data_IF_794265510279
#
_entry.id   IF_794265510279
#
_cell.length_a   1.000
_cell.length_b   1.000
_cell.length_c   1.000
_cell.angle_alpha   90.00
_cell.angle_beta   90.00
_cell.angle_gamma   90.00
#
_symmetry.space_group_name_H-M   'P 1'
#
loop_
_entity.id
_entity.type
_entity.pdbx_description
1 polymer ?
#
# COMPACT_ATOMS: atom_id res chain seq x y z
N UNK A 1 -20.14 29.74 -47.39
CA UNK A 1 -21.26 29.22 -47.98
C UNK A 1 -20.31 27.30 -47.68
N UNK A 2 -21.52 26.93 -47.55
CA UNK A 2 -23.00 26.30 -47.28
C UNK A 2 -23.19 25.58 -46.02
N UNK A 3 -23.99 25.92 -45.35
CA UNK A 3 -24.68 25.48 -44.39
C UNK A 3 -25.31 23.76 -44.29
N UNK A 4 -25.61 23.22 -43.38
CA UNK A 4 -26.84 22.23 -43.05
C UNK A 4 -27.09 21.62 -41.81
N UNK A 5 -27.81 22.55 -41.08
CA UNK A 5 -28.62 22.52 -39.98
C UNK A 5 -29.94 20.71 -40.01
N UNK A 6 -30.01 20.79 -39.11
CA UNK A 6 -31.30 19.94 -38.43
C UNK A 6 -31.26 17.94 -38.70
N UNK A 7 -31.55 17.43 -37.24
CA UNK A 7 -32.73 17.03 -36.86
C UNK A 7 -33.29 16.74 -35.75
N UNK A 8 -33.74 17.56 -34.78
CA UNK A 8 -34.31 16.81 -33.63
C UNK A 8 -35.42 16.14 -33.77
N UNK A 9 -35.62 14.86 -32.90
CA UNK A 9 -36.56 14.28 -33.06
C UNK A 9 -37.31 13.90 -31.32
N UNK A 10 -38.14 14.24 -31.00
CA UNK A 10 -39.29 14.39 -30.11
C UNK A 10 -40.03 12.87 -30.42
N UNK A 11 -40.76 12.64 -28.89
CA UNK A 11 -42.02 11.67 -28.93
C UNK A 11 -41.47 10.48 -28.52
N UNK A 12 -42.79 9.85 -27.15
CA UNK A 12 -43.80 10.40 -26.31
C UNK A 12 -43.86 9.46 -25.22
N UNK A 13 -45.13 9.91 -24.44
CA UNK A 13 -45.20 9.59 -23.43
C UNK A 13 -46.37 8.24 -23.64
N UNK A 14 -46.25 7.21 -23.12
CA UNK A 14 -47.23 6.74 -21.99
C UNK A 14 -47.38 5.80 -20.59
N UNK A 15 -48.63 6.76 -20.13
CA UNK A 15 -48.94 6.64 -19.36
C UNK A 15 -50.28 5.14 -19.35
N UNK A 16 -50.10 4.38 -18.33
CA UNK A 16 -51.37 3.28 -17.98
C UNK A 16 -51.48 3.41 -16.67
N UNK A 17 -52.41 3.69 -15.90
CA UNK A 17 -52.97 3.39 -14.44
C UNK A 17 -54.08 2.04 -14.19
N UNK A 18 -53.90 1.68 -12.83
CA UNK A 18 -54.96 1.17 -12.71
C UNK A 18 -54.43 -0.58 -12.00
N UNK A 19 -54.83 -1.07 -10.53
CA UNK A 19 -55.75 -0.98 -10.22
C UNK A 19 -55.83 -1.77 -8.93
N UNK A 20 -56.88 -0.97 -7.93
CA UNK A 20 -56.62 -1.26 -6.42
C UNK A 20 -58.09 -2.35 -6.59
N UNK A 21 -57.81 -3.62 -5.08
CA UNK A 21 -58.59 -4.53 -4.71
C UNK A 21 -57.92 -4.76 -3.16
N UNK A 22 -58.68 -3.94 -2.39
CA UNK A 22 -59.04 -4.28 -1.16
C UNK A 22 -59.54 -5.87 -0.74
N UNK A 23 -59.07 -6.61 0.32
CA UNK A 23 -59.94 -6.79 1.13
C UNK A 23 -59.75 -7.74 2.62
N UNK A 24 -60.14 -6.82 3.49
CA UNK A 24 -60.14 -7.56 5.24
C UNK A 24 -60.50 -8.67 5.54
N UNK A 25 -59.92 -9.46 6.38
CA UNK A 25 -60.97 -10.02 7.27
C UNK A 25 -60.52 -10.61 8.59
N UNK A 26 -60.94 -9.74 10.03
CA UNK A 26 -61.24 -10.47 11.43
C UNK A 26 -60.95 -11.89 11.51
N UNK A 27 -60.18 -12.61 12.69
CA UNK A 27 -60.60 -13.73 13.16
C UNK A 27 -59.77 -13.67 14.47
N UNK A 28 -60.44 -13.59 16.08
CA UNK A 28 -60.00 -13.33 17.09
C UNK A 28 -60.78 -15.33 16.99
N UNK A 29 -60.62 -15.47 18.20
CA UNK A 29 -60.49 -16.69 18.86
C UNK A 29 -59.61 -17.57 20.40
N UNK A 30 -60.39 -17.05 21.30
CA UNK A 30 -59.67 -17.54 22.51
C UNK A 30 -60.04 -19.03 23.01
N UNK A 31 -59.06 -19.94 23.16
CA UNK A 31 -59.56 -20.76 24.19
C UNK A 31 -58.30 -21.45 24.87
N UNK A 32 -58.63 -21.04 26.11
CA UNK A 32 -57.62 -22.27 27.37
C UNK A 32 -57.81 -23.30 27.55
N UNK A 33 -56.73 -24.17 27.76
CA UNK A 33 -56.52 -25.46 28.43
C UNK A 33 -55.27 -25.62 28.99
N UNK A 34 -55.63 -25.66 30.76
CA UNK A 34 -54.44 -26.18 31.34
C UNK A 34 -53.90 -27.68 31.29
N UNK A 35 -52.67 -28.14 30.90
CA UNK A 35 -52.21 -28.59 32.30
C UNK A 35 -50.57 -29.26 31.72
N UNK A 36 -49.50 -28.97 32.63
CA UNK A 36 -48.51 -29.53 33.56
C UNK A 36 -47.75 -30.58 32.90
N UNK A 37 -46.02 -29.71 33.11
CA UNK A 37 -45.05 -31.08 33.39
C UNK A 37 -44.20 -31.36 32.65
N UNK A 38 -43.03 -30.98 32.16
CA UNK A 38 -42.17 -31.30 32.03
C UNK A 38 -40.72 -30.33 32.01
N UNK A 39 -39.97 -30.28 32.82
CA UNK A 39 -38.32 -29.67 33.15
C UNK A 39 -37.52 -30.47 31.87
N UNK A 40 -37.44 -29.53 31.26
CA UNK A 40 -35.96 -29.51 30.11
C UNK A 40 -35.21 -28.57 30.28
N UNK A 41 -34.02 -27.90 31.09
CA UNK A 41 -33.29 -27.19 31.25
C UNK A 41 -32.37 -26.93 29.83
N UNK A 42 -33.30 -25.82 29.07
CA UNK A 42 -32.32 -25.71 27.70
C UNK A 42 -31.60 -24.68 28.03
N UNK A 43 -30.56 -25.16 28.22
CA UNK A 43 -29.02 -23.82 28.70
C UNK A 43 -28.85 -23.12 27.31
N UNK A 44 -29.35 -22.23 27.82
CA UNK A 44 -28.88 -20.91 26.64
C UNK A 44 -28.01 -20.40 27.33
N UNK A 45 -26.76 -20.79 26.34
CA UNK A 45 -25.50 -20.24 26.24
C UNK A 45 -25.35 -18.59 25.69
N UNK A 46 -25.37 -18.25 26.65
CA UNK A 46 -25.66 -16.25 26.92
C UNK A 46 -24.23 -16.01 26.08
N UNK A 47 -24.35 -15.61 24.90
CA UNK A 47 -23.51 -15.32 23.95
C UNK A 47 -23.55 -13.85 24.43
N UNK A 48 -22.37 -13.41 25.37
CA UNK A 48 -22.28 -11.74 25.50
C UNK A 48 -22.16 -11.12 24.75
N UNK A 49 -23.26 -10.59 23.99
CA UNK A 49 -22.98 -9.64 23.17
C UNK A 49 -22.00 -8.66 23.81
N UNK A 50 -21.14 -8.56 23.47
CA UNK A 50 -19.99 -7.42 23.83
C UNK A 50 -20.59 -5.60 23.58
N UNK A 51 -21.85 -4.95 24.25
CA UNK A 51 -22.05 -4.10 23.24
C UNK A 51 -21.15 -2.72 23.94
N UNK A 52 -19.93 -2.99 22.88
CA UNK A 52 -19.50 -1.65 22.96
C UNK A 52 -19.66 -1.35 21.74
N UNK A 53 -20.02 0.20 21.35
CA UNK A 53 -19.96 0.83 20.18
C UNK A 53 -18.57 -0.02 19.41
N UNK A 54 -19.72 0.18 17.79
CA UNK A 54 -18.65 -0.41 16.68
C UNK A 54 -17.97 0.59 16.06
N UNK A 55 -16.56 0.18 16.25
CA UNK A 55 -15.51 1.17 15.74
C UNK A 55 -15.56 0.89 13.87
N UNK A 56 -15.45 2.21 13.70
CA UNK A 56 -14.78 2.09 12.26
C UNK A 56 -13.52 2.70 11.50
N UNK A 57 -12.70 2.25 10.66
CA UNK A 57 -11.71 2.33 10.27
C UNK A 57 -11.44 2.35 8.85
N UNK A 58 -11.63 3.83 7.96
CA UNK A 58 -11.18 3.83 7.08
C UNK A 58 -9.83 3.61 6.28
N UNK A 59 -9.54 3.12 5.15
CA UNK A 59 -8.44 2.63 4.70
C UNK A 59 -7.64 2.94 3.65
N UNK A 60 -6.87 4.01 3.04
CA UNK A 60 -6.72 4.27 1.34
C UNK A 60 -5.16 4.09 1.13
N UNK A 61 -5.45 3.43 -0.02
CA UNK A 61 -3.72 3.31 -0.55
C UNK A 61 -3.79 4.38 -1.70
N UNK A 62 -2.58 4.47 -2.33
CA UNK A 62 -2.14 5.03 -3.88
C UNK A 62 -2.62 4.74 -4.82
N UNK A 63 -1.98 3.09 -4.44
CA UNK A 63 -2.48 1.92 -5.72
C UNK A 63 -2.32 0.65 -4.97
N UNK A 64 -2.89 -0.27 -5.64
CA UNK A 64 -2.17 -1.97 -5.23
C UNK A 64 -1.12 -2.69 -5.52
N UNK A 65 -0.63 -2.90 -4.84
CA UNK A 65 0.46 -4.00 -4.99
C UNK A 65 1.16 -5.18 -3.98
N UNK A 66 1.45 -5.74 -4.17
CA UNK A 66 1.79 -6.86 -2.99
C UNK A 66 2.32 -5.84 -1.69
N UNK A 67 3.29 -5.29 -1.71
CA UNK A 67 3.42 -4.82 -0.64
C UNK A 67 2.71 -4.20 0.03
N UNK A 68 1.87 -2.84 -0.36
CA UNK A 68 0.91 -2.28 0.41
C UNK A 68 -0.33 -3.19 0.52
N UNK A 69 -0.72 -4.46 -0.46
CA UNK A 69 -1.38 -5.00 0.15
C UNK A 69 -1.19 -5.50 1.44
N UNK A 70 0.18 -6.23 1.49
CA UNK A 70 0.45 -7.13 2.70
C UNK A 70 0.15 -6.05 3.68
N UNK A 71 0.76 -4.46 3.84
CA UNK A 71 0.39 -3.95 4.61
C UNK A 71 -0.99 -3.88 5.22
N UNK A 72 -1.78 -3.63 4.20
CA UNK A 72 -3.48 -3.64 4.49
C UNK A 72 -3.79 -4.58 5.28
N UNK A 73 -3.31 -5.86 4.93
CA UNK A 73 -3.81 -7.08 5.45
C UNK A 73 -2.69 -7.43 7.51
N UNK A 74 -2.36 -6.89 7.26
CA UNK A 74 -1.43 -6.85 8.65
C UNK A 74 -1.96 -5.83 9.40
N UNK A 75 -1.84 -4.65 9.24
CA UNK A 75 -3.16 -3.89 9.63
C UNK A 75 -4.75 -4.56 10.54
N UNK A 76 -5.31 -5.47 9.18
CA UNK A 76 -6.53 -5.81 9.85
C UNK A 76 -6.10 -6.82 10.87
N UNK A 77 -5.14 -8.08 10.38
CA UNK A 77 -4.92 -9.05 11.12
C UNK A 77 -4.66 -8.54 12.49
N UNK A 78 -3.67 -7.44 12.94
CA UNK A 78 -3.50 -6.77 14.60
C UNK A 78 -4.53 -6.56 14.95
N UNK A 79 -5.46 -5.62 14.15
CA UNK A 79 -6.74 -5.43 14.99
C UNK A 79 -7.57 -6.36 15.52
N UNK A 80 -7.89 -7.46 14.32
CA UNK A 80 -7.67 -8.59 15.14
C UNK A 80 -7.69 -9.18 16.21
N UNK A 81 -6.47 -9.23 16.67
CA UNK A 81 -5.39 -9.49 17.43
C UNK A 81 -5.75 -8.56 18.77
N UNK A 82 -5.92 -7.27 18.45
CA UNK A 82 -6.46 -6.54 19.54
C UNK A 82 -7.62 -6.89 20.08
N UNK A 83 -8.42 -7.42 19.16
CA UNK A 83 -9.97 -7.67 19.86
C UNK A 83 -10.79 -6.78 19.03
N UNK A 84 -10.40 -5.91 18.15
CA UNK A 84 -11.64 -5.76 16.74
C UNK A 84 -11.59 -6.21 16.01
N UNK A 85 -12.87 -7.32 15.87
CA UNK A 85 -13.15 -7.93 14.75
C UNK A 85 -14.07 -7.73 13.71
N UNK A 86 -13.75 -7.23 12.42
CA UNK A 86 -14.44 -6.72 11.19
C UNK A 86 -15.77 -7.75 11.48
N UNK A 87 -17.28 -7.27 11.46
CA UNK A 87 -18.43 -7.94 10.99
C UNK A 87 -19.20 -8.19 12.60
N UNK A 88 -18.28 -7.75 13.76
CA UNK A 88 -18.22 -7.87 14.80
C UNK A 88 -18.63 -6.66 15.67
N UNK A 89 -17.67 -5.92 15.93
CA UNK A 89 -17.47 -4.69 17.01
C UNK A 89 -16.11 -3.82 16.03
N UNK A 90 -16.13 -4.05 14.51
CA UNK A 90 -15.04 -3.11 13.53
C UNK A 90 -16.12 -3.04 12.09
N UNK A 91 -16.07 -1.95 11.94
CA UNK A 91 -15.92 -1.80 10.03
C UNK A 91 -15.44 -1.28 9.78
N UNK A 92 -14.46 -2.19 8.50
CA UNK A 92 -13.26 -1.79 8.05
C UNK A 92 -14.17 -1.14 6.31
N UNK A 93 -13.74 0.01 5.94
CA UNK A 93 -14.40 0.44 4.58
C UNK A 93 -12.17 0.51 3.57
N UNK A 94 -12.06 0.06 2.63
CA UNK A 94 -11.28 0.28 1.86
C UNK A 94 -11.35 0.91 0.44
N UNK A 95 -10.57 1.64 0.26
CA UNK A 95 -10.67 2.22 -1.11
C UNK A 95 -9.43 2.41 -1.60
N UNK A 96 -9.28 2.18 -2.75
CA UNK A 96 -7.20 2.29 -3.60
C UNK A 96 -7.98 3.37 -4.76
N UNK A 97 -6.94 4.18 -4.77
CA UNK A 97 -6.93 5.69 -5.58
C UNK A 97 -6.33 4.95 -7.12
N UNK A 98 -6.06 3.67 -7.56
CA UNK A 98 -5.46 3.01 -8.71
C UNK A 98 -4.69 3.94 -9.20
N UNK A 99 -3.59 4.20 -8.53
CA UNK A 99 -2.22 5.40 -8.76
C UNK A 99 -2.89 6.62 -8.99
N UNK A 100 -3.92 7.00 -8.71
CA UNK A 100 -4.03 8.82 -9.23
C UNK A 100 -4.60 9.55 -8.23
N UNK A 101 -3.80 10.67 -8.08
CA UNK A 101 -3.39 11.60 -6.53
C UNK A 101 -4.83 12.63 -6.84
N UNK A 102 -5.19 12.82 -7.50
CA UNK A 102 -6.84 13.24 -7.95
C UNK A 102 -7.81 12.68 -6.98
N UNK A 103 -7.99 11.24 -7.12
CA UNK A 103 -8.69 10.06 -6.84
C UNK A 103 -8.02 10.05 -5.21
N UNK A 104 -7.44 10.11 -4.99
CA UNK A 104 -6.84 10.01 -3.36
C UNK A 104 -7.47 10.97 -2.96
N UNK A 105 -7.38 12.31 -3.47
CA UNK A 105 -7.65 13.66 -2.74
C UNK A 105 -9.43 13.50 -2.60
N UNK A 106 -10.43 12.39 -3.33
CA UNK A 106 -11.35 12.44 -3.41
C UNK A 106 -11.97 11.58 -2.48
N UNK A 107 -11.20 10.26 -2.22
CA UNK A 107 -11.43 9.31 -1.47
C UNK A 107 -11.10 10.03 -0.31
N UNK A 108 -9.71 10.80 0.15
CA UNK A 108 -9.73 11.47 1.57
C UNK A 108 -10.63 12.33 1.92
N UNK A 109 -11.50 13.05 0.81
CA UNK A 109 -12.52 14.06 1.66
C UNK A 109 -13.86 12.93 1.89
N UNK A 110 -14.45 12.14 0.99
CA UNK A 110 -15.18 11.30 1.53
C UNK A 110 -14.87 10.80 3.19
N UNK A 111 -13.62 10.17 2.77
CA UNK A 111 -13.45 9.93 4.79
C UNK A 111 -13.23 10.38 5.49
N UNK A 112 -13.13 12.42 5.63
CA UNK A 112 -13.30 13.36 6.55
C UNK A 112 -14.56 13.14 6.45
N UNK A 113 -15.71 13.12 5.62
CA UNK A 113 -17.16 13.42 5.62
C UNK A 113 -17.93 12.17 6.49
N UNK A 114 -17.59 10.99 6.42
CA UNK A 114 -17.46 9.57 7.31
C UNK A 114 -17.32 9.45 8.62
N UNK A 115 -16.45 10.33 9.20
CA UNK A 115 -16.28 10.52 10.29
C UNK A 115 -15.51 9.43 11.19
N UNK A 116 -14.78 8.42 10.45
CA UNK A 116 -14.33 7.08 10.74
C UNK A 116 -13.22 7.56 11.75
N UNK A 117 -13.71 6.32 13.24
CA UNK A 117 -12.75 6.68 14.58
C UNK A 117 -11.45 6.44 14.40
N UNK A 118 -10.54 6.03 13.26
CA UNK A 118 -9.22 6.50 12.51
C UNK A 118 -9.15 6.33 10.79
N UNK A 119 -8.19 6.93 10.20
CA UNK A 119 -7.84 6.70 8.93
C UNK A 119 -6.81 6.09 9.08
N UNK A 120 -6.48 5.00 8.21
CA UNK A 120 -5.38 4.44 7.87
C UNK A 120 -4.68 4.69 6.21
N UNK A 121 -3.93 5.63 6.05
CA UNK A 121 -2.92 5.82 4.86
C UNK A 121 -1.85 5.49 4.18
N UNK A 122 -2.18 4.45 3.58
CA UNK A 122 -0.91 3.58 3.30
C UNK A 122 -0.17 4.09 1.89
N UNK A 123 0.95 4.39 2.11
CA UNK A 123 1.79 5.44 1.21
C UNK A 123 1.48 6.81 1.00
N UNK A 124 2.50 7.49 0.58
CA UNK A 124 3.17 9.01 0.56
C UNK A 124 2.05 9.59 0.03
N UNK A 125 1.55 9.50 -1.16
CA UNK A 125 0.33 10.26 -1.66
C UNK A 125 -1.31 10.02 -0.75
N UNK A 126 -1.39 8.66 -0.44
CA UNK A 126 -2.28 9.20 0.26
C UNK A 126 -2.51 9.41 1.31
N UNK A 127 -1.19 9.29 2.14
CA UNK A 127 -1.28 10.27 3.63
C UNK A 127 -0.65 11.55 3.35
N UNK A 128 -0.45 11.96 2.67
CA UNK A 128 -0.67 13.64 2.12
C UNK A 128 -2.18 14.06 1.45
N UNK A 129 -3.26 13.00 1.02
CA UNK A 129 -4.26 13.52 0.64
C UNK A 129 -5.42 13.60 2.00
N UNK A 130 -5.15 12.60 2.94
CA UNK A 130 -5.54 12.54 3.57
C UNK A 130 -5.72 13.61 5.18
N UNK A 131 -4.43 13.87 5.13
CA UNK A 131 -4.07 15.31 5.86
C UNK A 131 -4.47 16.64 5.49
N UNK A 132 -4.58 16.86 4.36
CA UNK A 132 -5.27 17.49 3.27
C UNK A 132 -7.08 17.64 3.89
N UNK A 133 -7.07 16.78 4.13
CA UNK A 133 -8.53 16.19 3.82
C UNK A 133 -9.30 16.89 5.89
N UNK A 134 -8.22 16.42 6.41
CA UNK A 134 -8.99 16.23 8.24
C UNK A 134 -7.69 17.03 8.48
N UNK A 135 -8.12 17.58 9.75
CA UNK A 135 -7.17 17.82 11.09
C UNK A 135 -7.73 17.33 12.34
N UNK A 136 -8.78 16.60 12.44
CA UNK A 136 -9.63 16.11 13.52
C UNK A 136 -9.58 14.56 13.59
N UNK A 137 -9.67 14.16 12.43
CA UNK A 137 -9.99 12.66 12.59
C UNK A 137 -8.67 11.95 13.12
N UNK A 138 -8.34 11.34 13.82
CA UNK A 138 -6.85 10.15 13.88
C UNK A 138 -6.71 9.85 12.59
N UNK A 139 -5.25 10.05 12.12
CA UNK A 139 -4.83 9.78 10.85
C UNK A 139 -3.38 8.86 11.02
N UNK A 140 -3.44 7.61 10.84
CA UNK A 140 -2.20 6.72 10.75
C UNK A 140 -1.65 6.39 9.39
N UNK A 141 -0.63 7.25 8.89
CA UNK A 141 0.01 6.98 8.23
C UNK A 141 0.90 5.53 8.04
N UNK A 142 1.35 4.41 6.90
CA UNK A 142 1.79 3.64 6.94
C UNK A 142 2.46 3.44 5.62
N UNK A 143 3.53 3.19 5.71
CA UNK A 143 4.54 2.88 4.11
C UNK A 143 4.69 4.19 3.99
N UNK A 144 4.99 5.09 4.14
CA UNK A 144 5.64 6.28 4.25
C UNK A 144 7.13 6.67 4.11
N UNK A 145 7.51 6.67 3.33
CA UNK A 145 9.52 6.81 3.34
C UNK A 145 9.85 8.37 3.68
N UNK A 146 9.46 9.38 3.91
CA UNK A 146 9.98 10.29 5.10
C UNK A 146 8.82 11.04 5.22
N UNK A 147 7.85 10.75 6.58
CA UNK A 147 6.72 11.50 6.74
C UNK A 147 7.23 13.24 7.11
N UNK A 148 8.72 13.54 7.29
CA UNK A 148 8.97 15.32 7.59
C UNK A 148 9.09 15.73 6.20
N UNK A 149 10.16 15.51 5.03
CA UNK A 149 9.65 15.72 3.58
C UNK A 149 8.19 15.75 3.42
N UNK A 150 7.39 14.93 3.74
CA UNK A 150 6.23 14.68 2.89
C UNK A 150 5.47 15.42 3.66
N UNK A 151 5.77 15.83 4.69
CA UNK A 151 4.98 17.88 5.96
C UNK A 151 4.07 16.92 6.22
N UNK A 152 4.20 15.22 6.42
CA UNK A 152 2.98 15.33 7.62
C UNK A 152 3.15 15.55 8.71
N UNK A 153 4.41 15.41 9.63
CA UNK A 153 5.22 15.17 10.81
C UNK A 153 5.92 16.58 10.50
N UNK A 154 6.15 17.54 11.49
CA UNK A 154 7.07 18.35 11.86
C UNK A 154 8.61 17.47 12.32
N UNK A 155 8.16 16.97 12.70
CA UNK A 155 9.54 15.70 13.26
C UNK A 155 9.43 14.29 13.49
N UNK A 156 10.15 13.87 13.92
CA UNK A 156 10.39 12.03 14.43
C UNK A 156 10.07 12.23 15.82
N UNK A 157 9.83 13.15 16.59
CA UNK A 157 8.80 13.32 17.90
C UNK A 157 7.70 13.12 18.01
N UNK A 158 7.01 12.77 18.83
CA UNK A 158 4.77 12.88 18.92
C UNK A 158 5.13 14.45 18.61
N UNK A 159 3.79 14.39 17.13
CA UNK A 159 3.47 15.45 16.69
C UNK A 159 2.66 16.31 17.33
N UNK A 160 1.63 16.12 18.51
CA UNK A 160 1.02 17.13 18.95
C UNK A 160 -0.18 17.29 18.31
N UNK A 161 -0.55 16.64 16.85
CA UNK A 161 -1.18 16.74 16.28
C UNK A 161 -2.37 15.34 16.14
N UNK A 162 -3.27 15.17 15.02
CA UNK A 162 -4.41 13.82 14.61
C UNK A 162 -3.66 13.05 14.02
N UNK A 163 -2.19 13.15 13.95
CA UNK A 163 -1.37 12.51 12.74
C UNK A 163 0.15 11.80 13.48
N UNK A 164 -0.22 10.25 13.07
CA UNK A 164 1.11 9.65 13.47
C UNK A 164 1.33 8.02 12.39
N UNK A 165 1.99 7.51 12.65
CA UNK A 165 2.37 6.08 11.71
C UNK A 165 3.54 5.52 11.74
N UNK A 166 3.81 4.55 10.78
CA UNK A 166 4.70 3.49 10.53
C UNK A 166 5.83 4.56 9.11
N UNK A 167 6.72 4.22 9.27
CA UNK A 167 7.49 4.56 7.90
C UNK A 167 8.25 3.26 7.47
N UNK A 168 8.67 3.45 6.33
CA UNK A 168 9.08 2.33 5.86
C UNK A 168 10.98 2.87 4.98
N UNK A 169 10.77 3.83 5.56
CA UNK A 169 12.24 4.37 5.56
C UNK A 169 13.40 3.80 5.47
N UNK A 170 14.26 3.39 4.42
CA UNK A 170 15.80 2.46 4.45
C UNK A 170 16.69 2.93 4.43
N UNK A 171 17.39 2.37 5.74
CA UNK A 171 18.94 2.84 5.48
C UNK A 171 19.52 2.28 3.94
N UNK A 172 20.64 3.83 3.61
CA UNK A 172 20.77 3.34 2.14
C UNK A 172 22.32 2.45 2.27
N UNK A 173 22.70 2.63 3.42
CA UNK A 173 24.27 1.99 3.36
C UNK A 173 24.10 0.61 3.04
N UNK A 174 23.30 -0.40 3.49
CA UNK A 174 23.05 -1.37 3.53
C UNK A 174 22.66 -1.91 1.81
N UNK A 175 21.99 -1.11 1.31
CA UNK A 175 21.28 -1.16 0.03
C UNK A 175 22.24 -0.67 -1.32
N UNK A 176 23.24 0.50 -0.87
CA UNK A 176 24.98 0.66 -1.95
C UNK A 176 25.92 -0.95 -1.67
N UNK A 177 25.89 -1.17 -0.74
CA UNK A 177 26.43 -2.44 -0.38
C UNK A 177 26.31 -3.50 -0.99
N UNK A 178 24.60 -3.74 -1.19
CA UNK A 178 23.89 -4.79 -1.87
C UNK A 178 24.70 -4.50 -3.47
N UNK A 179 24.06 -3.49 -4.26
CA UNK A 179 24.43 -3.29 -5.52
C UNK A 179 25.90 -3.28 -5.77
N UNK A 180 26.73 -2.44 -4.95
CA UNK A 180 27.83 -3.05 -5.06
C UNK A 180 28.56 -4.76 -5.07
N UNK A 181 27.85 -5.81 -4.36
CA UNK A 181 28.06 -7.00 -4.58
C UNK A 181 27.10 -7.58 -5.50
N UNK A 182 26.14 -7.12 -6.33
CA UNK A 182 25.31 -7.44 -7.84
C UNK A 182 26.20 -6.99 -8.69
N UNK A 183 27.11 -6.13 -8.36
CA UNK A 183 27.66 -5.12 -10.01
C UNK A 183 28.96 -5.00 -9.26
N UNK A 184 30.18 -5.46 -9.23
CA UNK A 184 31.28 -5.36 -8.85
C UNK A 184 32.25 -4.28 -9.32
N UNK A 185 32.78 -3.02 -9.30
CA UNK A 185 33.28 -1.83 -9.57
C UNK A 185 32.19 -1.12 -10.22
N UNK A 186 31.09 -1.11 -9.21
CA UNK A 186 29.57 0.01 -9.84
C UNK A 186 30.61 1.53 -10.19
N UNK A 187 29.72 1.90 -11.01
CA UNK A 187 30.35 3.19 -11.71
C UNK A 187 28.77 3.98 -12.04
N UNK A 188 27.95 3.48 -12.28
CA UNK A 188 26.81 3.89 -12.72
C UNK A 188 25.65 3.25 -12.38
N UNK A 189 24.43 4.19 -12.14
CA UNK A 189 23.52 3.55 -11.46
C UNK A 189 21.68 3.97 -12.02
N UNK A 190 21.11 3.54 -12.88
CA UNK A 190 19.97 3.86 -13.22
C UNK A 190 18.88 4.06 -12.02
N UNK A 191 18.05 5.04 -12.50
CA UNK A 191 16.66 5.38 -11.40
C UNK A 191 15.79 6.02 -11.88
N UNK A 192 14.80 4.96 -12.30
CA UNK A 192 13.54 5.45 -12.80
C UNK A 192 12.43 5.58 -11.24
N UNK A 193 11.92 6.90 -11.88
CA UNK A 193 11.26 7.70 -10.69
C UNK A 193 10.01 8.19 -11.43
N UNK A 194 9.22 8.70 -10.15
CA UNK A 194 8.21 9.47 -10.65
C UNK A 194 8.23 10.98 -9.97
N UNK A 195 8.23 11.80 -10.20
CA UNK A 195 8.83 13.43 -10.15
C UNK A 195 7.86 13.55 -9.01
N UNK A 196 6.35 13.36 -9.28
CA UNK A 196 5.42 13.84 -8.08
C UNK A 196 5.10 13.26 -7.00
N UNK A 197 6.28 11.97 -6.44
CA UNK A 197 6.06 11.46 -5.46
C UNK A 197 7.13 12.02 -4.67
N UNK A 198 7.09 12.36 -3.62
CA UNK A 198 7.67 12.53 -2.62
C UNK A 198 9.01 11.41 -2.32
N UNK A 199 8.50 10.22 -1.72
CA UNK A 199 9.08 9.52 -1.23
C UNK A 199 10.09 8.87 -2.38
N UNK A 200 10.13 9.20 -3.57
CA UNK A 200 10.91 8.52 -4.70
C UNK A 200 12.50 9.72 -4.65
N UNK A 201 11.74 10.96 -4.90
CA UNK A 201 12.94 12.03 -4.93
C UNK A 201 13.65 12.47 -3.73
N UNK A 202 13.25 12.29 -2.45
CA UNK A 202 13.60 12.17 -1.42
C UNK A 202 15.04 10.82 -1.67
N UNK A 203 14.36 9.83 -2.05
CA UNK A 203 15.53 8.79 -2.08
C UNK A 203 16.74 8.99 -3.23
N UNK A 204 16.25 9.72 -4.12
CA UNK A 204 17.02 9.71 -5.35
C UNK A 204 18.31 10.91 -4.97
N UNK A 205 17.94 11.98 -3.96
CA UNK A 205 19.06 13.53 -3.66
C UNK A 205 19.65 12.47 -2.19
N UNK A 206 19.33 11.56 -1.89
CA UNK A 206 20.31 10.79 -0.63
C UNK A 206 21.28 10.23 -1.22
N UNK A 207 20.41 9.40 -2.50
CA UNK A 207 21.53 8.59 -3.44
C UNK A 207 22.58 9.26 -4.04
N UNK A 208 22.28 10.33 -4.56
CA UNK A 208 23.39 11.56 -5.12
C UNK A 208 24.33 12.04 -4.17
N UNK A 209 23.87 12.48 -3.21
CA UNK A 209 24.37 12.79 -1.69
C UNK A 209 25.60 11.59 -1.75
N UNK A 210 24.79 10.30 -1.52
CA UNK A 210 25.66 9.28 -1.39
C UNK A 210 26.98 8.34 -1.94
N UNK A 211 26.38 9.26 -3.86
CA UNK A 211 27.01 8.24 -4.74
C UNK A 211 28.18 9.44 -4.80
N UNK A 212 28.22 10.30 -5.00
CA UNK A 212 28.92 11.53 -5.15
C UNK A 212 30.86 11.63 -4.50
N UNK A 213 30.68 10.95 -3.54
CA UNK A 213 31.85 10.78 -2.97
C UNK A 213 32.66 9.69 -3.08
N UNK A 214 31.67 8.54 -3.72
CA UNK A 214 32.19 7.09 -4.00
C UNK A 214 32.66 7.27 -5.74
N UNK A 215 32.21 8.61 -6.59
CA UNK A 215 32.82 8.38 -7.64
C UNK A 215 32.23 7.99 -8.59
N UNK A 216 30.82 7.19 -8.47
CA UNK A 216 29.39 6.65 -8.64
C UNK A 216 28.46 7.36 -9.04
N UNK A 217 28.22 7.57 -10.79
CA UNK A 217 27.08 8.38 -10.92
C UNK A 217 25.89 7.69 -11.21
N UNK A 218 24.74 8.60 -11.08
CA UNK A 218 23.13 8.19 -10.67
C UNK A 218 22.47 8.73 -12.32
N UNK A 219 21.93 8.08 -12.55
CA UNK A 219 21.40 8.54 -13.98
C UNK A 219 19.60 8.06 -14.14
N UNK A 220 19.15 9.85 -13.44
CA UNK A 220 17.48 9.41 -13.06
C UNK A 220 16.85 9.46 -14.24
N UNK A 221 16.14 8.58 -14.33
CA UNK A 221 14.88 8.43 -15.64
C UNK A 221 13.82 8.69 -14.91
N UNK A 222 12.95 9.85 -15.24
CA UNK A 222 11.48 10.02 -14.63
C UNK A 222 10.70 9.84 -15.46
N UNK A 223 9.34 8.70 -14.62
CA UNK A 223 8.26 7.94 -15.31
C UNK A 223 6.99 8.93 -14.79
N UNK A 224 6.04 9.71 -15.45
CA UNK A 224 5.27 10.09 -14.44
C UNK A 224 4.01 9.07 -13.84
N UNK A 225 3.54 8.30 -15.29
CA UNK A 225 3.01 7.19 -15.29
C UNK A 225 3.39 5.96 -15.57
N UNK A 226 2.58 4.60 -15.03
CA UNK A 226 2.98 3.56 -14.65
C UNK A 226 3.75 3.05 -16.41
N UNK A 227 2.69 3.97 -17.59
CA UNK A 227 3.20 3.58 -18.87
C UNK A 227 4.30 4.28 -19.56
N UNK A 228 4.66 5.28 -18.45
CA UNK A 228 6.15 5.42 -18.97
C UNK A 228 7.38 4.77 -18.50
N UNK A 229 7.28 3.92 -17.64
CA UNK A 229 8.06 3.44 -17.01
C UNK A 229 9.20 2.49 -18.07
N UNK A 230 8.48 1.63 -18.95
CA UNK A 230 9.27 0.96 -19.99
C UNK A 230 10.20 1.85 -20.54
N UNK A 231 9.51 2.78 -21.72
CA UNK A 231 10.52 3.69 -22.16
C UNK A 231 11.40 4.56 -21.11
N UNK A 232 11.26 5.11 -20.08
CA UNK A 232 12.48 5.96 -19.35
C UNK A 232 13.12 4.30 -19.07
N UNK A 233 13.06 3.38 -18.90
CA UNK A 233 14.03 2.37 -18.66
C UNK A 233 14.77 1.83 -19.73
N UNK A 234 14.61 1.90 -20.52
CA UNK A 234 14.94 1.88 -22.00
C UNK A 234 15.84 3.06 -22.73
N UNK A 235 15.60 3.50 -21.98
CA UNK A 235 16.51 5.23 -22.41
C UNK A 235 18.05 5.39 -21.27
N UNK A 236 17.77 4.24 -20.51
CA UNK A 236 19.16 3.95 -19.38
C UNK A 236 19.75 3.05 -20.21
N UNK A 237 19.75 2.48 -21.85
CA UNK A 237 20.70 1.58 -22.84
C UNK A 237 22.10 2.29 -22.45
N UNK A 238 23.19 1.18 -22.21
CA UNK A 238 24.36 1.62 -22.27
C UNK A 238 25.05 2.98 -21.57
N UNK A 239 24.15 3.36 -20.63
CA UNK A 239 24.46 4.83 -19.48
C UNK A 239 24.57 3.92 -18.13
N UNK A 240 23.93 2.87 -17.62
CA UNK A 240 23.85 2.35 -16.73
C UNK A 240 24.63 0.77 -16.54
N UNK A 241 25.15 0.47 -15.35
CA UNK A 241 25.39 -1.19 -15.28
C UNK A 241 24.49 -1.81 -14.36
N UNK A 242 23.74 -0.79 -13.69
CA UNK A 242 22.84 -1.16 -12.49
C UNK A 242 21.72 -0.62 -12.67
N UNK A 243 20.27 -0.66 -12.25
CA UNK A 243 18.85 -0.02 -12.06
C UNK A 243 18.93 -0.30 -10.40
N UNK A 244 18.55 0.73 -10.00
CA UNK A 244 17.71 0.42 -8.57
C UNK A 244 16.84 1.13 -8.52
N UNK A 245 15.66 -0.08 -7.44
CA UNK A 245 13.70 0.76 -7.67
C UNK A 245 13.90 0.93 -6.32
N UNK A 246 13.64 2.15 -5.91
CA UNK A 246 12.88 2.44 -4.87
C UNK A 246 11.48 2.71 -4.71
N UNK A 247 10.99 2.84 -3.31
CA UNK A 247 9.74 2.38 -2.75
C UNK A 247 8.75 3.40 -3.90
N UNK A 248 8.40 3.61 -5.08
CA UNK A 248 7.81 4.24 -5.83
C UNK A 248 6.93 3.49 -6.71
N UNK A 249 5.70 4.00 -6.10
CA UNK A 249 4.41 3.54 -6.26
C UNK A 249 4.16 3.19 -7.51
N UNK A 250 4.42 4.03 -8.71
CA UNK A 250 4.28 3.88 -9.82
C UNK A 250 5.05 2.59 -10.56
N UNK A 251 6.42 3.04 -10.01
CA UNK A 251 7.29 1.74 -10.83
C UNK A 251 7.54 0.67 -10.04
N UNK A 252 6.93 0.22 -8.50
CA UNK A 252 6.54 -1.28 -7.98
C UNK A 252 5.52 -1.73 -8.37
N UNK A 253 4.40 -0.86 -8.99
CA UNK A 253 3.15 -1.39 -9.57
C UNK A 253 3.36 -2.12 -10.71
N UNK A 254 4.46 -1.22 -11.64
CA UNK A 254 4.02 -1.71 -12.87
C UNK A 254 5.85 -2.29 -13.29
N UNK A 255 6.55 -3.39 -12.18
CA UNK A 255 7.28 -4.13 -12.08
C UNK A 255 7.62 -4.99 -13.16
N UNK A 256 6.79 -5.86 -13.50
CA UNK A 256 6.85 -6.65 -14.76
C UNK A 256 7.36 -5.75 -15.82
N UNK A 257 6.84 -4.76 -16.33
CA UNK A 257 7.13 -3.91 -17.63
C UNK A 257 8.18 -3.11 -17.27
N UNK A 258 8.99 -2.73 -16.32
CA UNK A 258 10.46 -2.34 -15.91
C UNK A 258 10.93 -3.37 -16.41
N UNK A 259 10.92 -4.65 -15.62
CA UNK A 259 11.64 -5.97 -15.85
C UNK A 259 11.83 -6.48 -17.44
N UNK A 260 10.69 -6.26 -17.75
CA UNK A 260 10.94 -6.92 -19.58
C UNK A 260 12.12 -5.97 -20.09
N UNK A 261 11.81 -4.21 -20.02
CA UNK A 261 12.54 -3.22 -20.00
C UNK A 261 14.05 -3.12 -19.70
N UNK A 262 14.06 -3.68 -18.68
CA UNK A 262 15.76 -4.02 -18.17
C UNK A 262 16.28 -5.06 -18.53
N UNK A 263 15.40 -6.15 -18.67
CA UNK A 263 16.05 -7.78 -19.29
C UNK A 263 16.57 -7.24 -21.33
N UNK A 264 15.29 -6.61 -21.57
CA UNK A 264 15.97 -6.29 -23.05
C UNK A 264 17.38 -5.41 -23.15
N UNK A 265 17.74 -4.90 -22.36
CA UNK A 265 19.00 -3.91 -22.50
C UNK A 265 19.92 -4.44 -21.30
N UNK A 266 19.70 -5.65 -20.88
CA UNK A 266 20.52 -6.45 -20.38
C UNK A 266 21.49 -5.95 -18.98
N UNK A 267 20.09 -5.13 -18.32
CA UNK A 267 20.57 -4.36 -16.81
C UNK A 267 20.25 -4.99 -15.86
N UNK A 268 20.91 -5.14 -14.74
CA UNK A 268 20.34 -6.15 -13.08
C UNK A 268 19.23 -4.69 -12.97
N UNK A 269 18.19 -5.43 -12.10
CA UNK A 269 17.28 -4.56 -11.26
C UNK A 269 17.90 -5.35 -9.86
N UNK A 270 18.20 -3.80 -8.79
CA UNK A 270 18.48 -4.26 -7.14
C UNK A 270 17.17 -3.40 -6.75
N UNK A 271 16.46 -3.81 -6.13
CA UNK A 271 15.31 -3.39 -5.47
C UNK A 271 15.25 -2.96 -3.69
N UNK A 272 14.20 -2.43 -3.64
CA UNK A 272 14.28 -1.96 -2.21
C UNK A 272 12.93 -2.46 -1.36
N UNK A 273 12.59 -3.51 -1.71
CA UNK A 273 11.38 -4.20 -1.31
C UNK A 273 11.83 -5.68 -1.78
N UNK A 274 11.50 -6.72 -0.78
CA UNK A 274 11.40 -8.27 -0.76
C UNK A 274 10.85 -8.47 -2.30
N UNK A 275 9.28 -8.39 -2.26
CA UNK A 275 8.08 -8.98 -3.19
C UNK A 275 8.63 -8.43 -4.28
N UNK A 276 9.19 -7.12 -4.90
CA UNK A 276 9.96 -7.47 -6.20
C UNK A 276 11.02 -8.72 -6.61
N UNK A 277 11.74 -9.37 -5.94
CA UNK A 277 12.21 -10.22 -6.15
C UNK A 277 11.73 -11.61 -7.20
N UNK A 278 10.58 -11.83 -7.15
CA UNK A 278 9.45 -12.83 -7.78
C UNK A 278 9.03 -12.21 -8.75
N UNK A 279 9.08 -10.58 -8.92
CA UNK A 279 8.78 -9.88 -10.22
C UNK A 279 10.25 -9.58 -11.13
N UNK A 280 11.07 -9.36 -10.91
CA UNK A 280 12.19 -9.39 -11.42
C UNK A 280 13.12 -8.82 -11.33
N UNK A 281 13.52 -8.06 -9.87
CA UNK A 281 14.69 -8.07 -9.63
C UNK A 281 15.92 -9.11 -9.19
N UNK A 282 17.14 -9.12 -9.27
CA UNK A 282 18.03 -10.18 -9.39
C UNK A 282 18.12 -9.62 -7.61
N UNK A 283 17.94 -8.75 -7.11
CA UNK A 283 18.43 -8.95 -5.49
C UNK A 283 17.65 -7.86 -5.09
N UNK A 284 16.77 -7.99 -3.87
CA UNK A 284 16.46 -7.05 -2.79
C UNK A 284 16.68 -6.85 -1.79
N UNK A 285 16.73 -6.04 -0.47
CA UNK A 285 16.72 -5.56 0.59
C UNK A 285 16.10 -4.60 1.17
N UNK A 286 15.43 -5.30 2.07
CA UNK A 286 14.01 -4.55 2.32
C UNK A 286 13.17 -4.75 3.27
N UNK A 287 12.29 -4.38 4.41
CA UNK A 287 11.81 -4.37 5.24
C UNK A 287 10.06 -5.48 4.97
N UNK A 288 9.76 -6.43 5.90
CA UNK A 288 8.42 -7.47 5.84
C UNK A 288 7.66 -6.74 5.72
N UNK A 289 6.51 -6.13 4.67
CA UNK A 289 5.83 -4.92 4.82
C UNK A 289 4.55 -5.61 5.20
N UNK A 290 4.33 -6.68 5.41
CA UNK A 290 3.09 -7.14 6.66
C UNK A 290 3.40 -6.72 7.92
N UNK A 291 4.79 -7.24 8.15
CA UNK A 291 5.06 -6.54 9.76
C UNK A 291 5.08 -5.25 10.06
N UNK A 292 5.46 -4.26 8.82
CA UNK A 292 4.96 -2.86 8.66
C UNK A 292 3.33 -3.06 8.70
N UNK A 293 2.68 -3.45 8.51
CA UNK A 293 1.04 -3.31 8.80
C UNK A 293 0.42 -3.76 10.00
N UNK A 294 1.33 -5.08 10.44
CA UNK A 294 1.12 -5.13 12.06
C UNK A 294 1.86 -3.96 13.18
N UNK A 295 2.55 -3.46 12.70
CA UNK A 295 3.20 -2.71 13.35
C UNK A 295 2.30 -1.19 13.30
N UNK A 296 1.93 -1.03 12.26
CA UNK A 296 0.58 -0.01 12.25
C UNK A 296 -0.48 -0.48 12.78
N UNK A 297 -1.27 -1.56 12.89
CA UNK A 297 -2.40 -2.36 13.64
C UNK A 297 -2.48 -2.28 14.73
N UNK A 298 -1.06 -2.13 15.21
CA UNK A 298 -1.21 -2.00 16.95
C UNK A 298 -1.41 -0.43 17.36
N UNK A 299 -1.03 0.64 16.62
CA UNK A 299 -1.40 2.19 16.56
C UNK A 299 -2.29 2.33 16.26
N UNK A 300 -3.02 1.69 15.24
CA UNK A 300 -4.39 1.79 15.43
C UNK A 300 -5.66 1.35 16.48
N UNK A 301 -5.06 0.44 16.96
CA UNK A 301 -5.60 -0.41 18.30
C UNK A 301 -5.46 0.90 19.41
N UNK A 302 -4.25 0.86 19.11
CA UNK A 302 -4.08 2.09 20.59
C UNK A 302 -5.27 3.33 20.58
N UNK A 303 -5.06 3.59 19.58
CA UNK A 303 -5.91 5.08 18.97
C UNK A 303 -7.70 4.80 19.23
N UNK A 304 -8.21 3.44 18.43
CA UNK A 304 -9.12 3.11 19.16
C UNK A 304 -9.72 2.71 20.63
N UNK A 305 -8.84 2.41 21.26
CA UNK A 305 -8.45 2.27 22.65
C UNK A 305 -8.80 3.94 23.17
N UNK A 306 -8.65 5.03 22.73
CA UNK A 306 -8.89 6.64 22.94
C UNK A 306 -7.35 7.32 23.21
N UNK A 307 -6.41 6.60 22.52
CA UNK A 307 -4.82 7.52 22.93
C UNK A 307 -5.00 8.25 21.67
N UNK A 308 -4.17 9.52 22.07
CA UNK A 308 -4.75 10.36 21.16
C UNK A 308 -3.35 10.05 19.98
N UNK A 309 -3.81 10.51 18.94
CA UNK A 309 -2.19 10.01 17.64
C UNK A 309 -1.23 10.89 18.22
N UNK A 310 -0.98 12.30 18.38
CA UNK A 310 -0.52 13.28 18.74
C UNK A 310 0.95 12.79 19.96
N UNK A 311 0.22 12.07 20.87
CA UNK A 311 1.11 11.44 21.77
C UNK A 311 2.31 10.50 21.31
N UNK A 312 1.86 9.35 20.30
CA UNK A 312 2.57 8.26 19.86
C UNK A 312 3.24 9.03 18.71
N UNK A 313 5.29 9.06 18.73
CA UNK A 313 6.14 8.62 18.20
C UNK A 313 5.63 8.46 16.98
N UNK A 314 6.16 8.15 16.20
CA UNK A 314 6.25 7.60 14.24
C UNK A 314 7.05 6.41 14.70
N UNK A 315 7.13 5.94 14.09
CA UNK A 315 8.49 4.37 14.10
C UNK A 315 8.43 4.08 12.89
N UNK A 316 10.34 3.53 12.59
CA UNK A 316 10.46 2.85 11.75
C UNK A 316 10.85 1.68 11.75
N UNK A 317 10.96 0.85 10.86
CA UNK A 317 10.92 -0.31 10.97
C UNK A 317 12.92 -0.85 10.68
N UNK A 318 13.38 -1.63 11.11
CA UNK A 318 14.77 -1.83 11.86
C UNK A 318 15.07 -3.41 10.98
N UNK A 319 14.72 -4.42 11.13
CA UNK A 319 15.30 -5.40 10.48
C UNK A 319 14.84 -5.52 9.04
N UNK A 320 16.11 -5.50 8.11
CA UNK A 320 15.95 -5.86 6.82
C UNK A 320 16.26 -7.12 6.53
N UNK A 321 15.28 -7.95 5.68
CA UNK A 321 15.31 -9.38 4.70
C UNK A 321 16.28 -9.13 3.54
N UNK A 322 17.09 -10.08 3.32
CA UNK A 322 17.69 -10.17 1.78
C UNK A 322 17.36 -11.33 0.96
N UNK A 323 16.77 -10.61 -0.19
CA UNK A 323 16.20 -11.70 -1.30
C UNK A 323 16.84 -11.70 -2.42
N UNK A 324 16.96 -12.99 -2.96
CA UNK A 324 17.55 -12.83 -4.52
C UNK A 324 17.28 -14.03 -5.40
N UNK A 325 17.27 -13.67 -6.59
CA UNK A 325 16.71 -14.09 -7.70
C UNK A 325 18.17 -14.65 -8.27
N UNK A 326 18.99 -15.57 -8.84
CA UNK A 326 19.58 -16.65 -9.37
C UNK A 326 19.20 -16.59 -10.65
N UNK A 327 18.02 -16.83 -10.62
CA UNK A 327 17.22 -16.96 -12.56
C UNK A 327 17.33 -15.43 -12.83
N UNK A 328 16.85 -14.43 -12.45
CA UNK A 328 16.90 -13.00 -12.93
C UNK A 328 18.33 -12.57 -13.12
N UNK A 329 19.30 -12.97 -12.15
CA UNK A 329 20.71 -12.44 -12.67
C UNK A 329 21.34 -13.47 -13.71
N UNK A 330 20.82 -14.61 -14.23
CA UNK A 330 21.62 -15.04 -15.49
C UNK A 330 20.56 -15.07 -16.84
N UNK A 331 19.37 -14.26 -16.33
CA UNK A 331 18.82 -13.71 -17.44
C UNK A 331 19.48 -12.09 -18.37
N UNK A 332 20.08 -11.69 -17.34
CA UNK A 332 20.83 -10.62 -17.29
C UNK A 332 22.39 -10.05 -17.80
N UNK A 333 23.05 -11.82 -17.46
CA UNK A 333 24.51 -12.09 -17.92
C UNK A 333 25.42 -12.17 -16.55
N UNK A 334 24.98 -11.74 -15.15
CA UNK A 334 25.25 -11.83 -13.63
C UNK A 334 25.24 -13.31 -12.87
N UNK A 335 26.26 -13.37 -12.11
CA UNK A 335 26.14 -14.61 -11.27
C UNK A 335 26.35 -13.96 -10.01
N UNK A 336 25.31 -14.21 -8.89
CA UNK A 336 25.65 -13.56 -7.69
C UNK A 336 26.94 -14.48 -6.94
N UNK A 337 27.39 -13.87 -6.31
CA UNK A 337 28.14 -14.45 -5.21
C UNK A 337 27.63 -15.23 -4.22
N UNK A 338 28.28 -16.67 -4.26
CA UNK A 338 28.14 -17.45 -3.27
C UNK A 338 28.02 -16.73 -1.65
N UNK A 339 28.44 -15.95 -1.22
CA UNK A 339 28.59 -15.27 -0.13
C UNK A 339 27.29 -14.42 0.32
N UNK A 340 26.48 -13.76 -1.04
CA UNK A 340 25.51 -13.17 -0.74
C UNK A 340 24.81 -14.15 -0.80
N UNK A 341 24.37 -15.24 -1.92
CA UNK A 341 23.67 -16.15 -1.87
C UNK A 341 23.43 -17.29 0.00
N UNK A 342 24.25 -16.80 0.54
CA UNK A 342 24.65 -17.85 1.70
C UNK A 342 23.87 -17.24 2.91
N UNK A 343 23.54 -15.39 2.93
CA UNK A 343 22.98 -14.43 3.62
C UNK A 343 21.35 -14.09 3.41
N UNK A 344 21.51 -14.64 2.02
CA UNK A 344 19.58 -14.39 2.19
C UNK A 344 18.79 -15.13 2.70
N UNK A 345 17.64 -14.24 3.67
CA UNK A 345 16.92 -14.72 3.81
C UNK A 345 15.54 -16.03 2.89
N UNK A 346 15.88 -15.57 1.43
CA UNK A 346 15.02 -16.35 0.48
C UNK A 346 15.92 -16.29 -0.26
N UNK A 347 15.66 -17.49 -1.47
CA UNK A 347 16.42 -17.33 -2.83
C UNK A 347 15.81 -18.20 -3.65
N UNK A 348 14.64 -17.62 -4.77
CA UNK A 348 14.29 -17.75 -5.94
C UNK A 348 14.55 -18.70 -6.55
N UNK A 349 14.30 -19.91 -6.95
CA UNK A 349 14.84 -21.14 -7.48
C UNK A 349 15.51 -20.83 -8.92
N UNK A 350 16.64 -21.28 -9.51
CA UNK A 350 17.36 -20.99 -11.06
C UNK A 350 16.24 -21.69 -11.81
N UNK A 351 16.30 -21.42 -12.82
CA UNK A 351 15.45 -22.13 -14.22
C UNK A 351 15.84 -23.49 -13.79
N UNK A 352 15.10 -24.60 -13.64
CA UNK A 352 15.61 -25.82 -14.01
C UNK A 352 15.73 -25.80 -15.03
N UNK A 353 17.51 -26.36 -15.67
CA UNK A 353 17.95 -26.76 -17.24
C UNK A 353 17.05 -27.78 -17.80
N UNK A 354 16.36 -27.02 -19.10
CA UNK A 354 16.02 -27.68 -20.11
C UNK A 354 16.56 -28.62 -20.26
N UNK A 355 15.92 -30.31 -19.50
CA UNK A 355 16.44 -31.84 -19.47
C UNK A 355 16.27 -31.69 -21.28
#
# INVERSE_FOLDING_TARGET
>A
MLNATFGVSRLTKAMMLGGICMASLMGCSQSNNKTADASSASTASATTAVSGDTKSVAITAIVEHPALDAVRQGVIEELGNEGFKEGQNLKVNFQSAQGNTATAGQIAKQFAADKPDAIVAIATPSAQSVIAATNSIPVIFSAVTDPVEAKLIKSWEASGTNVTGASDMLPLEPQIELMKKVVPNLKSVGYVYSPGEVNSTVVLKALEAKFKPMGINIVAAPAQRTTDIPQATRGLQGKVQLIYTSLDNNVVSAYESLYQAAKEIKVPLVASDTDSVARGAVAAMGINYKNLGIETGKIVGRVLKGEQPGTIKPITMNKLDLYLSPKHAQEVGITLPQDLISQAAQVEPAPKAKQ
#
